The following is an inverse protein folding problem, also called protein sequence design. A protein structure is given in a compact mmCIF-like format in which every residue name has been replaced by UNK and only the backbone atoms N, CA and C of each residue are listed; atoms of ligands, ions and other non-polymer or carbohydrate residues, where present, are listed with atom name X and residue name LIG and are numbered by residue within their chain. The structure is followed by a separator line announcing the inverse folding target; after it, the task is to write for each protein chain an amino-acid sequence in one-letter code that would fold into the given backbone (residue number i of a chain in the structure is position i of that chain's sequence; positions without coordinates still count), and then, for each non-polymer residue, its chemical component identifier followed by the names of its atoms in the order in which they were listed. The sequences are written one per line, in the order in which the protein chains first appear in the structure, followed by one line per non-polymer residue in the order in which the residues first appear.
data_IF_101634083885
#
_entry.id   IF_101634083885
#
_cell.length_a   1.000
_cell.length_b   1.000
_cell.length_c   1.000
_cell.angle_alpha   90.00
_cell.angle_beta   90.00
_cell.angle_gamma   90.00
#
_symmetry.space_group_name_H-M   'P 1'
#
loop_
_entity.id
_entity.type
_entity.pdbx_description
1 polymer ?
#
# COMPACT_ATOMS: atom_id res chain seq x y z
N UNK A 1 4.07 -7.37 1.59
CA UNK A 1 5.04 -7.38 0.17
C UNK A 1 4.17 -6.00 -0.56
N UNK A 2 2.97 -6.58 -0.59
CA UNK A 2 2.17 -4.78 -1.80
C UNK A 2 2.09 -3.98 -1.09
N UNK A 3 1.85 -4.02 0.01
CA UNK A 3 1.99 -2.54 0.72
C UNK A 3 3.29 -1.82 0.39
N UNK A 4 4.61 -2.23 0.87
CA UNK A 4 5.60 -2.25 0.84
C UNK A 4 6.18 -1.41 -0.77
N UNK A 5 5.71 -2.67 -1.56
CA UNK A 5 5.55 -2.15 -3.03
C UNK A 5 5.03 -0.77 -3.51
N UNK A 6 3.68 -0.43 -2.94
CA UNK A 6 2.83 0.78 -2.69
C UNK A 6 3.36 1.77 -2.50
N UNK A 7 4.00 1.80 -1.15
CA UNK A 7 4.48 2.50 -0.32
C UNK A 7 5.70 3.35 -1.28
N UNK A 8 6.92 2.47 -1.35
CA UNK A 8 7.85 2.86 -2.07
C UNK A 8 7.50 3.69 -3.42
N UNK A 9 6.31 3.33 -3.99
CA UNK A 9 6.47 3.72 -5.74
C UNK A 9 5.07 5.11 -5.44
N UNK A 10 4.55 5.34 -4.06
CA UNK A 10 3.64 6.33 -3.60
C UNK A 10 4.82 7.67 -3.14
N UNK A 11 6.03 6.93 -2.89
CA UNK A 11 6.91 8.06 -2.39
C UNK A 11 7.49 8.30 -3.55
N UNK A 12 7.75 7.44 -4.62
CA UNK A 12 8.72 7.97 -5.80
C UNK A 12 7.48 9.29 -7.04
N UNK A 13 6.45 9.15 -6.73
CA UNK A 13 5.25 10.07 -7.26
C UNK A 13 5.04 10.93 -6.29
N UNK A 14 5.90 11.35 -5.23
CA UNK A 14 5.49 12.68 -4.36
C UNK A 14 4.70 12.58 -3.53
N UNK A 15 3.79 11.34 -3.24
CA UNK A 15 3.68 11.01 -1.75
C UNK A 15 4.18 10.87 -0.48
N UNK A 16 4.23 11.30 0.47
CA UNK A 16 4.50 10.79 1.42
C UNK A 16 3.48 9.39 1.96
N UNK A 17 4.26 8.28 2.37
CA UNK A 17 3.10 6.93 2.45
C UNK A 17 4.91 6.29 3.51
N UNK A 18 3.96 5.61 4.46
CA UNK A 18 5.01 4.38 4.95
C UNK A 18 4.01 2.96 5.10
N UNK A 19 4.72 1.96 5.21
CA UNK A 19 4.21 0.46 4.78
C UNK A 19 5.30 0.35 6.31
N UNK A 20 4.36 -0.51 6.75
CA UNK A 20 4.99 -1.51 8.41
C UNK A 20 5.00 -2.55 8.37
N UNK A 21 6.06 -3.30 8.65
CA UNK A 21 5.77 -5.09 8.93
C UNK A 21 5.60 -5.55 10.28
N UNK A 22 6.07 -4.37 11.14
CA UNK A 22 5.32 -4.60 12.14
C UNK A 22 4.08 -4.17 12.92
N UNK A 23 2.93 -4.58 13.52
CA UNK A 23 2.28 -4.84 13.70
C UNK A 23 1.70 -3.59 15.41
N UNK A 24 2.54 -3.17 16.02
CA UNK A 24 2.62 -2.44 16.99
C UNK A 24 3.41 -1.11 16.57
N UNK A 25 4.53 -0.98 15.68
CA UNK A 25 4.38 0.17 14.56
C UNK A 25 3.77 0.84 14.11
N UNK A 26 2.86 0.12 13.62
CA UNK A 26 1.78 0.35 13.10
C UNK A 26 0.66 0.70 13.42
N UNK A 27 0.12 -0.21 14.62
CA UNK A 27 -0.86 -0.14 15.76
C UNK A 27 -0.77 2.08 15.81
N UNK A 28 0.38 1.91 16.32
CA UNK A 28 1.00 3.48 17.19
C UNK A 28 1.00 4.52 16.29
N UNK A 29 1.16 4.63 15.00
CA UNK A 29 1.23 5.45 13.52
C UNK A 29 -0.10 5.57 13.65
N UNK A 30 -0.70 4.53 13.12
CA UNK A 30 -2.00 4.58 12.68
C UNK A 30 -3.42 5.40 13.42
N UNK A 31 -3.17 5.24 14.71
CA UNK A 31 -4.22 5.81 16.12
C UNK A 31 -3.61 6.72 17.07
N UNK A 32 -2.42 6.79 17.60
CA UNK A 32 -2.14 7.83 17.94
C UNK A 32 -1.56 8.90 16.97
N UNK A 33 -0.78 9.27 16.26
CA UNK A 33 -0.50 9.62 15.28
C UNK A 33 -1.45 10.15 13.77
N UNK A 34 -2.78 9.32 14.23
CA UNK A 34 -3.34 9.98 13.42
C UNK A 34 -3.64 11.04 12.99
N UNK A 35 -3.95 11.47 11.61
CA UNK A 35 -4.82 12.67 11.59
C UNK A 35 -5.79 12.53 10.42
N UNK A 36 -6.99 13.23 10.13
CA UNK A 36 -8.06 13.42 9.13
C UNK A 36 -7.32 13.09 7.65
N UNK A 37 -6.51 13.80 7.47
CA UNK A 37 -5.64 13.99 6.13
C UNK A 37 -4.70 13.06 5.77
N UNK A 38 -4.91 11.89 6.80
CA UNK A 38 -4.25 10.67 6.17
C UNK A 38 -5.00 9.39 5.54
N UNK A 39 -4.60 8.50 4.51
CA UNK A 39 -5.70 7.69 4.50
C UNK A 39 -4.37 6.08 4.87
N UNK A 40 -5.67 5.16 5.19
CA UNK A 40 -4.86 4.11 5.71
C UNK A 40 -5.22 2.83 5.04
N UNK A 41 -4.59 2.38 4.42
CA UNK A 41 -4.90 1.18 3.60
C UNK A 41 -4.49 0.07 4.22
N UNK A 42 -5.10 -1.44 4.28
CA UNK A 42 -5.49 -2.35 4.72
C UNK A 42 -5.33 -3.50 3.75
N UNK A 43 -3.99 -3.93 4.20
CA UNK A 43 -4.07 -5.16 3.14
C UNK A 43 -4.38 -6.64 3.66
N UNK A 44 -5.13 -7.22 3.71
CA UNK A 44 -5.53 -8.31 4.71
C UNK A 44 -6.07 -9.13 4.13
N UNK A 45 -5.81 -10.89 3.73
CA UNK A 45 -6.76 -11.95 3.57
C UNK A 45 -8.13 -12.12 4.23
N UNK A 46 -7.93 -12.40 5.16
CA UNK A 46 -8.91 -13.27 6.25
C UNK A 46 -9.65 -12.11 7.35
N UNK A 47 -9.03 -11.01 7.42
CA UNK A 47 -9.18 -9.97 8.46
C UNK A 47 -9.16 -11.23 10.14
N UNK A 48 -8.72 -12.50 10.18
CA UNK A 48 -9.08 -13.09 11.18
C UNK A 48 -7.98 -13.07 12.83
N UNK A 49 -6.94 -12.84 12.53
CA UNK A 49 -5.87 -12.74 13.17
C UNK A 49 -6.06 -11.66 14.17
N UNK A 50 -5.79 -12.26 15.58
CA UNK A 50 -5.99 -11.38 16.70
C UNK A 50 -5.06 -9.72 16.50
N UNK A 51 -4.44 -9.66 16.14
CA UNK A 51 -3.82 -8.32 15.80
C UNK A 51 -4.46 -7.50 14.83
N UNK A 52 -5.34 -8.26 14.05
CA UNK A 52 -6.42 -7.06 12.97
C UNK A 52 -7.34 -7.21 13.41
N UNK A 53 -8.02 -7.95 13.87
CA UNK A 53 -9.53 -7.91 14.88
C UNK A 53 -9.47 -6.93 16.18
N UNK A 54 -8.30 -6.53 16.65
CA UNK A 54 -7.92 -5.88 17.75
C UNK A 54 -7.41 -4.27 16.98
N UNK A 55 -6.81 -4.36 15.69
CA UNK A 55 -6.90 -2.96 15.37
C UNK A 55 -7.96 -2.67 14.41
N UNK A 56 -8.83 -3.46 14.15
CA UNK A 56 -10.03 -2.63 13.45
C UNK A 56 -10.83 -2.24 14.35
N UNK A 57 -11.47 -3.64 15.85
CA UNK A 57 -11.88 -2.43 16.92
C UNK A 57 -11.70 -1.24 17.37
N UNK A 58 -10.42 -0.83 17.51
CA UNK A 58 -9.84 0.38 17.45
C UNK A 58 -9.72 1.36 16.56
N UNK A 59 -9.96 1.08 15.40
CA UNK A 59 -10.41 2.25 14.17
C UNK A 59 -11.49 2.24 13.83
N UNK A 60 -12.52 1.55 14.17
CA UNK A 60 -14.12 2.14 14.93
C UNK A 60 -14.16 2.63 15.75
N UNK A 61 -13.64 2.59 17.33
CA UNK A 61 -14.26 3.21 17.95
C UNK A 61 -13.38 4.71 18.08
N UNK A 62 -12.37 4.95 17.48
CA UNK A 62 -11.72 6.03 17.15
C UNK A 62 -12.10 7.01 15.89
N UNK A 63 -12.99 6.05 15.30
CA UNK A 63 -13.80 6.96 14.21
C UNK A 63 -12.49 6.99 13.07
N UNK A 64 -11.51 6.15 12.70
CA UNK A 64 -10.56 6.61 11.82
C UNK A 64 -10.71 5.78 10.55
N UNK A 65 -10.79 6.72 9.33
CA UNK A 65 -10.84 6.28 8.20
C UNK A 65 -10.25 5.36 7.85
N UNK A 66 -10.53 4.03 6.89
CA UNK A 66 -9.77 3.10 6.52
C UNK A 66 -9.98 2.54 5.27
N UNK A 67 -9.25 1.80 4.32
CA UNK A 67 -9.47 1.06 3.16
C UNK A 67 -9.24 -0.32 3.30
N UNK A 68 -10.12 -0.89 2.91
CA UNK A 68 -9.73 -2.65 3.37
C UNK A 68 -9.65 -3.56 1.96
N UNK A 69 -8.53 -4.36 2.12
CA UNK A 69 -8.62 -4.82 0.87
C UNK A 69 -8.05 -6.62 1.57
N UNK A 70 -9.52 -7.21 0.73
CA UNK A 70 -9.60 -8.33 1.54
C UNK A 70 -9.97 -9.34 0.57
N UNK A 71 -9.81 -10.82 0.89
CA UNK A 71 -10.92 -11.75 0.33
C UNK A 71 -11.76 -12.36 1.11
N UNK A 72 -12.16 -11.52 2.20
CA UNK A 72 -13.03 -11.75 3.25
C UNK A 72 -14.25 -10.90 2.95
N UNK A 73 -15.56 -11.98 1.81
CA UNK A 73 -16.54 -10.80 1.36
C UNK A 73 -17.20 -10.48 2.61
N UNK A 74 -17.45 -11.22 3.89
CA UNK A 74 -18.23 -10.70 5.12
C UNK A 74 -18.16 -9.32 5.48
N UNK A 75 -16.72 -8.54 5.33
CA UNK A 75 -16.31 -7.30 5.50
C UNK A 75 -16.71 -5.95 4.60
N UNK A 76 -17.10 -6.60 3.72
CA UNK A 76 -17.83 -5.66 2.98
C UNK A 76 -19.77 -5.11 3.40
N UNK A 77 -20.34 -5.86 3.93
CA UNK A 77 -21.32 -5.95 5.55
C UNK A 77 -20.64 -5.19 6.24
N UNK A 78 -19.55 -4.63 6.99
CA UNK A 78 -19.33 -4.16 7.98
C UNK A 78 -18.70 -3.11 7.81
N UNK A 79 -17.83 -2.59 6.83
CA UNK A 79 -17.01 -1.52 6.50
C UNK A 79 -17.69 -0.84 4.94
N UNK A 80 -17.53 0.11 4.98
CA UNK A 80 -17.45 1.03 3.84
C UNK A 80 -16.44 0.68 2.63
N UNK A 81 -15.28 0.69 2.94
CA UNK A 81 -14.07 1.00 2.34
C UNK A 81 -13.48 -0.03 1.92
N UNK A 82 -13.97 -1.29 1.18
CA UNK A 82 -13.87 -2.42 1.22
C UNK A 82 -13.42 -2.61 0.08
N UNK A 83 -12.52 -3.12 -0.55
CA UNK A 83 -11.98 -3.78 -1.60
C UNK A 83 -11.59 -5.19 -1.93
N UNK A 84 -12.70 -6.13 -2.28
CA UNK A 84 -13.19 -7.62 -2.45
C UNK A 84 -12.14 -7.96 -3.51
N UNK A 85 -11.17 -9.07 -3.10
CA UNK A 85 -10.76 -9.92 -4.42
C UNK A 85 -10.76 -11.63 -3.86
N UNK A 86 -11.18 -12.11 -5.11
CA UNK A 86 -11.25 -13.59 -5.09
C UNK A 86 -9.85 -14.20 -5.03
N UNK A 87 -9.74 -15.46 -4.16
CA UNK A 87 -8.96 -16.43 -4.29
C UNK A 87 -9.17 -17.88 -5.43
N UNK A 88 -7.92 -18.23 -5.51
CA UNK A 88 -8.15 -19.86 -6.54
C UNK A 88 -8.17 -20.30 -5.43
N UNK A 89 -9.35 -21.31 -4.92
CA UNK A 89 -9.47 -22.32 -4.26
C UNK A 89 -8.45 -23.61 -4.62
N UNK A 90 -7.30 -23.74 -3.65
CA UNK A 90 -6.56 -24.80 -3.96
C UNK A 90 -6.92 -25.69 -3.09
N UNK A 91 -7.49 -26.78 -3.23
CA UNK A 91 -7.49 -28.20 -2.37
C UNK A 91 -6.21 -28.71 -1.32
N UNK A 92 -5.06 -28.11 -1.63
CA UNK A 92 -4.19 -28.57 -1.15
C UNK A 92 -3.37 -26.44 -0.70
N UNK A 93 -3.80 -26.39 0.85
CA UNK A 93 -3.24 -25.10 1.11
C UNK A 93 -1.80 -24.80 0.94
N UNK A 94 -1.40 -25.23 0.04
CA UNK A 94 0.26 -25.05 -0.07
C UNK A 94 0.95 -24.17 -0.30
N UNK A 95 0.16 -22.72 -0.87
CA UNK A 95 0.81 -21.63 -1.59
C UNK A 95 -0.62 -20.17 -1.98
N UNK A 96 -0.08 -19.26 -0.74
CA UNK A 96 -0.97 -18.21 -0.62
C UNK A 96 -0.65 -17.05 -2.51
N UNK A 97 -0.81 -17.68 -3.33
CA UNK A 97 -0.22 -16.83 -4.72
C UNK A 97 -0.79 -16.47 -5.23
N UNK A 98 -2.87 -16.71 -4.80
CA UNK A 98 -3.11 -15.99 -5.97
C UNK A 98 -3.77 -14.93 -4.92
N UNK A 99 -3.55 -15.09 -3.76
CA UNK A 99 -3.74 -13.75 -2.71
C UNK A 99 -3.06 -12.52 -2.01
N UNK A 100 -1.33 -13.10 -2.77
CA UNK A 100 -0.48 -12.42 -3.47
C UNK A 100 -0.44 -11.39 -4.74
N UNK A 101 -0.73 -12.25 -5.32
CA UNK A 101 -0.77 -11.90 -6.77
C UNK A 101 -1.77 -10.89 -7.13
N UNK A 102 -3.08 -10.59 -6.32
CA UNK A 102 -4.14 -9.97 -6.21
C UNK A 102 -4.19 -8.69 -5.50
N UNK A 103 -3.75 -9.19 -4.41
CA UNK A 103 -3.18 -7.92 -3.34
C UNK A 103 -2.05 -6.64 -4.17
N UNK A 104 -1.02 -7.80 -5.10
CA UNK A 104 0.10 -7.11 -5.91
C UNK A 104 -1.21 -5.62 -6.72
N UNK A 105 -1.80 -6.84 -7.54
CA UNK A 105 -2.73 -6.08 -8.65
C UNK A 105 -3.27 -5.37 -8.31
N UNK A 106 -4.05 -5.10 -7.31
CA UNK A 106 -4.43 -3.74 -6.24
C UNK A 106 -3.74 -3.31 -6.44
N UNK A 107 -2.65 -3.19 -5.83
CA UNK A 107 -1.41 -1.97 -5.22
C UNK A 107 -1.31 -1.68 -6.38
N UNK A 108 -0.87 -2.30 -8.07
CA UNK A 108 -0.52 -1.34 -8.95
C UNK A 108 -1.36 -0.90 -9.67
N UNK A 109 -2.96 -1.10 -9.43
CA UNK A 109 -4.27 -0.91 -9.58
C UNK A 109 -4.49 0.94 -9.10
N UNK A 110 -4.40 0.88 -7.79
CA UNK A 110 -4.57 1.86 -7.00
C UNK A 110 -3.37 3.37 -7.43
N UNK A 111 -2.04 2.50 -7.86
CA UNK A 111 -0.77 3.64 -8.37
C UNK A 111 -1.71 4.23 -9.60
N UNK A 112 -1.99 3.54 -10.29
CA UNK A 112 -2.00 3.93 -11.84
C UNK A 112 -3.57 4.64 -11.88
N UNK A 113 -4.70 4.33 -10.82
CA UNK A 113 -5.28 5.31 -10.75
C UNK A 113 -5.28 6.81 -9.82
N UNK A 114 -4.74 6.84 -9.22
CA UNK A 114 -4.06 8.19 -8.25
C UNK A 114 -2.84 8.32 -9.78
N UNK A 115 -1.99 8.06 -10.75
CA UNK A 115 -1.25 8.55 -11.62
C UNK A 115 -2.16 8.68 -12.68
N UNK A 116 -3.06 8.64 -12.93
CA UNK A 116 -4.31 9.12 -13.86
C UNK A 116 -4.67 10.48 -13.46
N UNK A 117 -5.48 10.30 -12.42
CA UNK A 117 -6.11 11.63 -11.65
C UNK A 117 -5.55 12.85 -10.79
N UNK A 118 -4.06 12.35 -10.86
CA UNK A 118 -3.60 13.19 -9.82
C UNK A 118 -3.72 14.83 -10.46
N UNK A 119 -3.68 15.52 -9.64
CA UNK A 119 -3.34 16.72 -9.72
C UNK A 119 -2.18 17.55 -10.10
N UNK A 120 -2.01 18.51 -10.99
CA UNK A 120 -0.73 19.35 -11.50
C UNK A 120 0.16 19.14 -10.45
N UNK A 121 0.07 19.60 -9.19
CA UNK A 121 1.05 20.04 -8.24
C UNK A 121 1.69 18.66 -8.12
N UNK A 122 0.60 17.76 -8.08
CA UNK A 122 1.85 16.18 -7.33
C UNK A 122 2.47 15.90 -9.04
N UNK A 123 2.05 16.19 -10.37
CA UNK A 123 3.11 16.40 -11.43
C UNK A 123 4.45 17.09 -11.33
N UNK A 124 4.32 18.17 -11.04
CA UNK A 124 5.35 19.18 -10.40
C UNK A 124 6.31 18.14 -9.26
N UNK A 125 5.91 17.62 -8.64
CA UNK A 125 6.60 16.99 -7.55
C UNK A 125 7.32 15.72 -8.42
N UNK A 126 6.43 15.04 -8.77
CA UNK A 126 6.93 13.73 -10.07
C UNK A 126 8.43 14.12 -10.45
N UNK A 127 7.61 15.48 -11.38
CA UNK A 127 8.73 15.34 -12.78
C UNK A 127 10.25 15.89 -12.26
N UNK A 128 10.14 16.54 -10.63
CA UNK A 128 11.44 16.83 -9.73
C UNK A 128 12.01 15.83 -9.16
N UNK A 129 11.40 14.81 -9.24
CA UNK A 129 11.64 13.45 -8.54
C UNK A 129 12.45 12.36 -9.70
N UNK A 130 12.01 12.50 -10.69
CA UNK A 130 12.50 12.20 -11.98
C UNK A 130 13.79 12.17 -11.95
N UNK A 131 13.95 13.92 -12.44
CA UNK A 131 14.95 14.68 -12.77
C UNK A 131 16.22 13.78 -11.64
N UNK A 132 16.02 13.67 -9.91
CA UNK A 132 16.79 13.57 -9.18
C UNK A 132 17.48 11.60 -9.56
N UNK A 133 16.58 11.19 -9.67
CA UNK A 133 17.04 10.11 -10.19
C UNK A 133 17.68 9.16 -11.75
N UNK A 134 16.88 10.19 -12.35
CA UNK A 134 18.00 10.14 -13.76
C UNK A 134 19.26 10.73 -13.64
N UNK A 135 19.38 11.89 -12.29
CA UNK A 135 20.76 12.33 -12.43
C UNK A 135 21.52 11.31 -11.51
N UNK A 136 21.11 10.41 -10.70
CA UNK A 136 21.90 8.81 -10.08
C UNK A 136 21.94 8.09 -11.21
N UNK A 137 20.93 7.57 -11.73
CA UNK A 137 21.20 6.29 -13.13
C UNK A 137 22.25 7.28 -14.09
N UNK A 138 22.42 8.09 -14.31
CA UNK A 138 23.86 8.50 -15.31
C UNK A 138 24.84 8.65 -14.74
N UNK A 139 25.11 9.01 -13.69
CA UNK A 139 26.27 8.64 -12.97
C UNK A 139 26.69 7.16 -12.81
N UNK A 140 26.05 6.06 -12.77
CA UNK A 140 26.45 4.78 -13.10
C UNK A 140 27.21 4.87 -14.20
N UNK A 141 26.65 4.90 -15.46
CA UNK A 141 27.11 4.86 -16.76
C UNK A 141 28.64 5.42 -16.86
N UNK A 142 28.97 6.83 -15.85
CA UNK A 142 30.37 6.98 -16.37
C UNK A 142 31.36 6.41 -15.83
N UNK A 143 30.91 5.65 -14.28
CA UNK A 143 31.98 5.15 -13.82
C UNK A 143 32.16 3.62 -14.63
N UNK A 144 31.53 3.16 -15.28
CA UNK A 144 32.05 1.78 -15.99
C UNK A 144 32.77 2.25 -17.59
N UNK A 145 32.41 3.73 -18.01
CA UNK A 145 33.47 3.72 -19.19
C UNK A 145 34.84 4.53 -18.49
N UNK A 146 35.44 4.69 -17.03
CA UNK A 146 36.89 4.71 -16.54
C UNK A 146 37.48 3.89 -16.71
N UNK A 147 36.90 2.46 -16.86
CA UNK A 147 37.74 1.60 -16.54
C UNK A 147 38.33 0.43 -17.65
N UNK A 148 37.80 1.34 -18.98
CA UNK A 148 38.67 0.13 -20.26
C UNK A 148 39.36 1.56 -20.92
#
# INVERSE_FOLDING_TARGET
MSAFELDINLQKIGINSNAFKDFHSFLLVSTVQYNEHQTIILFSKSCETKERKHLIDVFQEQKINFFLITANKSMREIYQNVIIYQTLEQNKRLVLISSKINQQFISDLILFLIFKYKSNELDAIYDKNQKILDGWNKQKIIFLNSII
#
